data_IF_275892457632
#
_entry.id   IF_275892457632
#
_cell.length_a   1.000
_cell.length_b   1.000
_cell.length_c   1.000
_cell.angle_alpha   90.00
_cell.angle_beta   90.00
_cell.angle_gamma   90.00
#
_symmetry.space_group_name_H-M   'P 1'
#
loop_
_entity.id
_entity.type
_entity.pdbx_description
1 polymer ?
#
# COMPACT_ATOMS: atom_id res chain seq x y z
N UNK A 1 -6.64 78.78 -59.16
CA UNK A 1 -8.24 79.02 -59.90
C UNK A 1 -8.92 78.43 -58.60
N UNK A 2 -9.14 79.27 -57.50
CA UNK A 2 -10.34 80.07 -57.10
C UNK A 2 -11.32 79.31 -56.49
N UNK A 3 -11.20 79.64 -55.24
CA UNK A 3 -12.31 80.51 -54.87
C UNK A 3 -13.10 79.67 -54.24
N UNK A 4 -14.20 79.44 -53.19
CA UNK A 4 -14.32 80.31 -51.95
C UNK A 4 -15.10 79.85 -51.06
N UNK A 5 -14.72 79.83 -49.74
CA UNK A 5 -15.13 80.49 -48.37
C UNK A 5 -16.64 80.51 -48.14
N UNK A 6 -17.51 80.08 -47.34
CA UNK A 6 -18.02 80.53 -46.01
C UNK A 6 -18.78 79.75 -45.11
N UNK A 7 -18.17 79.63 -44.17
CA UNK A 7 -18.64 79.80 -43.20
C UNK A 7 -20.30 79.86 -43.00
N UNK A 8 -20.64 78.42 -41.80
CA UNK A 8 -21.73 78.70 -41.03
C UNK A 8 -21.62 77.85 -40.41
N UNK A 9 -21.70 78.74 -38.35
CA UNK A 9 -21.44 77.79 -37.64
C UNK A 9 -22.84 77.92 -37.18
N UNK A 10 -23.44 76.65 -36.61
CA UNK A 10 -24.49 76.38 -36.27
C UNK A 10 -24.32 75.62 -34.95
N UNK A 11 -24.89 76.16 -33.83
CA UNK A 11 -24.47 76.01 -32.13
C UNK A 11 -24.73 74.80 -32.05
N UNK A 12 -23.74 74.12 -31.39
CA UNK A 12 -23.72 73.02 -30.25
C UNK A 12 -24.85 73.30 -29.26
N UNK A 13 -25.61 72.61 -29.35
CA UNK A 13 -26.88 72.87 -28.25
C UNK A 13 -26.04 71.35 -27.64
N UNK A 14 -25.71 71.89 -26.32
CA UNK A 14 -25.30 70.75 -25.03
C UNK A 14 -27.04 70.21 -24.80
N UNK A 15 -27.03 69.24 -24.90
CA UNK A 15 -28.00 68.16 -24.65
C UNK A 15 -27.62 67.53 -23.20
N UNK A 16 -27.99 68.52 -22.10
CA UNK A 16 -27.97 68.34 -20.83
C UNK A 16 -28.78 66.81 -20.67
N UNK A 17 -28.37 65.85 -21.16
CA UNK A 17 -29.29 64.73 -20.71
C UNK A 17 -29.60 64.69 -19.13
N UNK A 18 -30.57 65.43 -18.52
CA UNK A 18 -31.13 64.71 -17.25
C UNK A 18 -31.51 63.89 -16.83
N UNK A 19 -30.47 62.68 -16.68
CA UNK A 19 -30.83 61.61 -16.03
C UNK A 19 -31.99 61.70 -15.12
N UNK A 20 -33.03 61.08 -15.36
CA UNK A 20 -33.93 61.19 -13.98
C UNK A 20 -33.83 60.43 -12.79
N UNK A 21 -34.12 60.52 -11.68
CA UNK A 21 -33.21 60.40 -10.39
C UNK A 21 -33.98 58.44 -10.23
N UNK A 22 -34.81 58.15 -10.87
CA UNK A 22 -35.19 56.63 -11.40
C UNK A 22 -34.15 55.88 -11.92
N UNK A 23 -33.59 56.40 -12.90
CA UNK A 23 -32.20 55.80 -13.76
C UNK A 23 -31.17 55.29 -13.12
N UNK A 24 -30.83 56.63 -12.20
CA UNK A 24 -29.86 56.50 -11.56
C UNK A 24 -29.59 55.35 -9.82
N UNK A 25 -31.24 55.51 -9.64
CA UNK A 25 -31.16 53.89 -8.77
C UNK A 25 -31.21 52.71 -9.07
N UNK A 26 -31.77 52.76 -10.27
CA UNK A 26 -31.73 51.35 -11.55
C UNK A 26 -30.24 50.92 -11.54
N UNK A 27 -29.58 51.91 -11.77
CA UNK A 27 -27.86 51.69 -12.53
C UNK A 27 -27.01 51.54 -11.14
N UNK A 28 -27.36 51.68 -9.60
CA UNK A 28 -27.03 51.47 -8.99
C UNK A 28 -27.48 50.27 -8.13
N UNK A 29 -28.35 49.86 -8.33
CA UNK A 29 -29.34 48.22 -7.95
C UNK A 29 -28.25 47.43 -8.94
N UNK A 30 -28.00 47.73 -10.38
CA UNK A 30 -27.71 46.54 -11.05
C UNK A 30 -26.16 46.71 -10.81
N UNK A 31 -25.15 47.61 -10.38
CA UNK A 31 -23.79 46.93 -10.16
C UNK A 31 -23.70 46.75 -8.57
N UNK A 32 -24.49 46.88 -7.58
CA UNK A 32 -24.84 46.20 -6.36
C UNK A 32 -24.93 44.68 -6.78
N UNK A 33 -26.18 44.72 -7.23
CA UNK A 33 -26.28 43.15 -7.80
C UNK A 33 -25.36 42.40 -8.50
N UNK A 34 -24.41 42.90 -9.72
CA UNK A 34 -23.36 42.38 -10.14
C UNK A 34 -21.91 41.93 -9.18
N UNK A 35 -21.81 43.51 -8.39
CA UNK A 35 -20.68 42.89 -7.31
C UNK A 35 -20.87 41.67 -6.27
N UNK A 36 -22.49 41.87 -5.90
CA UNK A 36 -22.69 40.16 -5.33
C UNK A 36 -22.51 38.85 -6.03
N UNK A 37 -23.19 39.36 -7.44
CA UNK A 37 -22.52 37.97 -8.30
C UNK A 37 -21.31 37.46 -8.15
N UNK A 38 -20.59 38.57 -8.83
CA UNK A 38 -18.93 38.52 -8.96
C UNK A 38 -18.27 37.97 -7.64
N UNK A 39 -18.62 38.49 -6.31
CA UNK A 39 -17.99 37.20 -4.46
C UNK A 39 -18.98 36.22 -4.55
N UNK A 40 -20.33 35.80 -4.89
CA UNK A 40 -20.57 34.86 -4.89
C UNK A 40 -20.07 33.98 -5.71
N UNK A 41 -19.64 34.52 -7.23
CA UNK A 41 -18.77 33.38 -8.23
C UNK A 41 -17.95 32.81 -7.56
N UNK A 42 -17.07 34.46 -6.87
CA UNK A 42 -15.44 33.57 -6.18
C UNK A 42 -15.81 32.85 -5.30
N UNK A 43 -16.67 32.80 -4.15
CA UNK A 43 -16.94 31.80 -3.08
C UNK A 43 -17.68 30.48 -3.59
N UNK A 44 -18.26 30.21 -4.66
CA UNK A 44 -18.22 28.60 -5.18
C UNK A 44 -16.77 28.30 -5.90
N UNK A 45 -16.35 29.38 -6.52
CA UNK A 45 -15.11 28.84 -7.01
C UNK A 45 -14.36 28.32 -6.10
N UNK A 46 -13.72 29.30 -4.87
CA UNK A 46 -13.18 28.78 -3.73
C UNK A 46 -13.80 27.06 -3.14
N UNK A 47 -14.77 27.04 -2.58
CA UNK A 47 -15.84 25.81 -2.06
C UNK A 47 -15.53 24.75 -3.48
N UNK A 48 -15.78 25.09 -4.35
CA UNK A 48 -15.10 23.85 -5.35
C UNK A 48 -14.09 23.38 -5.45
N UNK A 49 -12.96 23.90 -5.56
CA UNK A 49 -11.63 23.83 -5.03
C UNK A 49 -11.36 23.09 -4.22
N UNK A 50 -11.76 23.60 -2.88
CA UNK A 50 -11.65 22.62 -1.20
C UNK A 50 -12.79 21.83 -1.49
N UNK A 51 -13.69 21.70 -1.82
CA UNK A 51 -14.33 20.42 -1.97
C UNK A 51 -13.70 19.56 -2.98
N UNK A 52 -13.28 19.48 -4.46
CA UNK A 52 -12.00 18.63 -5.34
C UNK A 52 -10.44 18.35 -4.15
N UNK A 53 -10.45 19.21 -3.55
CA UNK A 53 -9.22 18.46 -2.56
C UNK A 53 -9.28 17.67 -1.44
N UNK A 54 -10.92 18.42 -0.75
CA UNK A 54 -11.14 16.73 0.20
C UNK A 54 -11.40 15.98 -0.52
N UNK A 55 -12.03 16.16 -1.60
CA UNK A 55 -12.14 14.17 -2.45
C UNK A 55 -10.92 13.92 -2.82
N UNK A 56 -10.05 14.68 -2.98
CA UNK A 56 -9.20 13.82 -3.33
C UNK A 56 -8.26 13.47 -2.46
N UNK A 57 -7.92 13.90 -1.23
CA UNK A 57 -7.52 13.13 -0.17
C UNK A 57 -8.12 12.02 0.62
N UNK A 58 -9.73 12.36 0.45
CA UNK A 58 -10.57 11.51 1.15
C UNK A 58 -9.91 10.05 0.03
N UNK A 59 -9.99 10.02 -1.09
CA UNK A 59 -9.70 8.79 -2.00
C UNK A 59 -8.25 8.63 -1.72
N UNK A 60 -7.46 9.06 -1.51
CA UNK A 60 -6.21 9.00 -0.94
C UNK A 60 -6.03 8.10 0.36
N UNK A 61 -7.06 8.65 1.12
CA UNK A 61 -7.39 7.76 2.65
C UNK A 61 -7.38 6.83 2.28
N UNK A 62 -8.75 6.59 1.71
CA UNK A 62 -9.10 5.14 1.48
C UNK A 62 -8.22 4.12 0.69
N UNK A 63 -7.62 4.56 -0.50
CA UNK A 63 -6.85 3.54 -1.04
C UNK A 63 -6.01 3.12 -0.28
N UNK A 64 -4.75 4.27 0.63
CA UNK A 64 -4.04 3.80 1.79
C UNK A 64 -4.75 3.04 2.87
N UNK A 65 -5.71 3.16 3.51
CA UNK A 65 -6.36 2.36 4.04
C UNK A 65 -6.72 1.09 4.21
N UNK A 66 -7.12 0.77 2.18
CA UNK A 66 -7.58 -0.62 1.67
C UNK A 66 -6.10 -1.15 1.72
N UNK A 67 -4.95 -0.57 1.35
CA UNK A 67 -3.81 -1.59 1.08
C UNK A 67 -3.35 -1.89 1.78
N UNK A 68 -3.11 -0.67 3.74
CA UNK A 68 -3.63 -1.16 4.74
C UNK A 68 -3.83 -2.15 5.98
N UNK A 69 -5.11 -2.53 5.19
CA UNK A 69 -5.83 -3.56 5.72
C UNK A 69 -5.45 -4.81 5.22
N UNK A 70 -5.40 -4.76 3.64
CA UNK A 70 -5.02 -6.41 2.78
C UNK A 70 -3.80 -6.45 3.45
N UNK A 71 -2.80 -5.90 3.60
CA UNK A 71 -1.20 -5.99 4.16
C UNK A 71 -1.61 -6.48 5.48
N UNK A 72 -2.29 -6.26 6.53
CA UNK A 72 -2.72 -6.50 8.05
C UNK A 72 -3.04 -8.07 7.92
N UNK A 73 -4.41 -8.48 6.76
CA UNK A 73 -5.20 -9.31 7.10
C UNK A 73 -4.18 -10.46 6.40
N UNK A 74 -3.18 -9.71 5.48
CA UNK A 74 -2.55 -10.99 4.56
C UNK A 74 -1.44 -12.00 5.86
N UNK A 75 -1.46 -10.79 6.35
CA UNK A 75 -0.16 -11.50 7.62
C UNK A 75 -0.22 -11.16 9.31
N UNK A 76 -1.76 -11.43 9.16
CA UNK A 76 -2.52 -11.41 10.12
C UNK A 76 -2.24 -12.85 11.22
N UNK A 77 -1.47 -14.34 10.41
CA UNK A 77 -1.65 -15.48 10.99
C UNK A 77 0.10 -15.23 11.50
N UNK A 78 0.59 -14.21 11.16
CA UNK A 78 2.13 -14.83 11.41
C UNK A 78 2.63 -14.85 12.61
N UNK A 79 1.75 -13.89 13.80
CA UNK A 79 2.51 -14.37 15.32
C UNK A 79 2.15 -15.42 15.55
N UNK A 80 1.15 -15.95 15.80
CA UNK A 80 0.30 -17.22 15.89
C UNK A 80 1.08 -18.67 15.20
N UNK A 81 1.48 -18.14 13.61
CA UNK A 81 2.41 -19.10 13.78
C UNK A 81 3.56 -19.23 13.97
N UNK A 82 4.31 -18.09 14.49
CA UNK A 82 6.03 -18.23 15.30
C UNK A 82 5.05 -19.06 16.44
N UNK A 83 4.54 -18.86 17.21
CA UNK A 83 4.46 -19.59 18.15
C UNK A 83 4.08 -21.32 18.57
N UNK A 84 3.16 -21.90 16.75
CA UNK A 84 3.12 -22.59 16.57
C UNK A 84 4.71 -23.82 15.82
N UNK A 85 5.65 -22.95 15.78
CA UNK A 85 6.59 -23.36 14.76
C UNK A 85 6.83 -24.51 15.84
N UNK A 86 7.82 -24.59 16.96
CA UNK A 86 8.61 -24.56 18.12
C UNK A 86 7.45 -26.33 18.52
N UNK A 87 6.42 -26.36 18.13
CA UNK A 87 5.20 -27.35 18.80
C UNK A 87 5.54 -28.48 17.03
N UNK A 88 5.98 -27.75 16.24
CA UNK A 88 5.87 -28.57 14.47
C UNK A 88 7.80 -29.05 14.92
N UNK A 89 8.48 -28.30 15.52
CA UNK A 89 10.11 -29.05 15.73
C UNK A 89 10.04 -30.02 16.94
N UNK A 90 9.07 -29.45 18.32
CA UNK A 90 9.21 -31.03 18.94
C UNK A 90 8.50 -32.01 18.32
N UNK A 91 7.11 -31.99 17.88
CA UNK A 91 7.17 -33.47 16.73
C UNK A 91 8.39 -34.03 16.07
N UNK A 92 9.26 -33.23 15.09
CA UNK A 92 10.50 -33.81 14.17
C UNK A 92 11.28 -34.26 15.00
N UNK A 93 11.63 -33.78 16.12
CA UNK A 93 12.93 -34.36 17.53
C UNK A 93 11.57 -35.46 17.69
N UNK A 94 10.68 -35.62 18.27
CA UNK A 94 10.14 -37.11 18.60
C UNK A 94 10.08 -38.12 17.05
N UNK A 95 9.95 -37.60 15.93
CA UNK A 95 10.02 -38.33 14.78
C UNK A 95 11.38 -39.25 14.71
N UNK A 96 12.54 -38.12 15.07
CA UNK A 96 13.87 -38.50 14.78
C UNK A 96 14.25 -39.54 15.89
N UNK A 97 13.67 -39.45 17.18
CA UNK A 97 14.21 -40.53 18.19
C UNK A 97 14.04 -41.97 17.49
N UNK A 98 14.65 -43.10 18.12
CA UNK A 98 14.73 -44.69 17.89
C UNK A 98 13.79 -45.06 18.47
N UNK A 99 12.29 -45.46 18.34
CA UNK A 99 11.45 -45.96 19.01
C UNK A 99 11.03 -47.12 18.71
N UNK A 100 10.70 -48.09 19.26
CA UNK A 100 10.14 -49.64 19.32
C UNK A 100 8.69 -49.72 19.23
N UNK A 101 8.22 -48.49 19.63
CA UNK A 101 6.80 -48.34 19.56
C UNK A 101 6.36 -47.55 18.25
N UNK A 102 5.87 -48.35 17.26
CA UNK A 102 4.93 -47.78 16.05
C UNK A 102 4.02 -47.49 16.20
N UNK A 103 3.10 -47.56 16.65
CA UNK A 103 1.88 -47.14 17.02
C UNK A 103 1.90 -45.10 17.43
N UNK A 104 2.71 -45.38 18.75
CA UNK A 104 3.46 -44.20 19.15
C UNK A 104 4.11 -42.82 17.71
N UNK A 105 4.44 -43.72 17.21
CA UNK A 105 5.81 -42.92 16.00
C UNK A 105 4.29 -42.62 15.00
N UNK A 106 3.34 -43.44 14.59
CA UNK A 106 2.64 -43.35 13.58
C UNK A 106 1.16 -42.21 14.19
N UNK A 107 1.33 -41.99 15.21
CA UNK A 107 0.37 -41.13 15.87
C UNK A 107 1.02 -39.52 16.29
N UNK A 108 2.02 -39.16 16.13
CA UNK A 108 3.03 -38.10 15.76
C UNK A 108 3.05 -37.45 14.53
N UNK A 109 3.09 -38.75 13.74
CA UNK A 109 3.58 -38.19 12.35
C UNK A 109 2.66 -37.72 11.66
N UNK A 110 0.87 -38.55 11.97
CA UNK A 110 -0.40 -37.56 11.59
C UNK A 110 -0.23 -36.37 12.25
N UNK A 111 -0.09 -36.05 13.65
CA UNK A 111 -0.40 -34.67 14.48
C UNK A 111 0.29 -33.61 13.37
N UNK A 112 1.82 -34.31 13.74
CA UNK A 112 2.84 -33.65 12.48
C UNK A 112 2.16 -33.10 11.25
N UNK A 113 1.41 -34.35 10.53
CA UNK A 113 0.93 -34.09 8.85
C UNK A 113 -0.63 -32.81 8.65
N UNK A 114 -1.24 -33.15 9.91
CA UNK A 114 -2.73 -32.28 10.59
C UNK A 114 -1.91 -30.96 10.44
N UNK A 115 -1.20 -30.42 11.45
CA UNK A 115 -0.07 -29.10 11.96
C UNK A 115 0.52 -28.63 10.40
N UNK A 116 0.96 -29.23 9.57
CA UNK A 116 1.59 -28.93 8.35
C UNK A 116 0.63 -28.66 7.44
N UNK A 117 -0.40 -29.26 7.18
CA UNK A 117 -1.75 -28.92 6.59
C UNK A 117 -1.99 -28.08 6.89
N UNK A 118 -2.69 -27.86 8.33
CA UNK A 118 -3.51 -26.31 8.82
C UNK A 118 -2.57 -25.43 8.49
N UNK A 119 -1.28 -25.04 8.79
CA UNK A 119 -0.10 -24.12 8.33
C UNK A 119 -0.27 -23.87 6.64
N UNK A 120 -0.37 -24.84 5.68
CA UNK A 120 -0.18 -24.37 4.26
C UNK A 120 -1.31 -23.99 3.67
N UNK A 121 -2.97 -23.97 4.45
CA UNK A 121 -4.02 -23.47 4.11
C UNK A 121 -4.22 -22.15 4.40
N UNK A 122 -2.96 -21.86 5.37
CA UNK A 122 -2.84 -20.39 5.99
C UNK A 122 -1.91 -19.50 5.23
N UNK A 123 -1.48 -20.20 3.89
CA UNK A 123 -0.11 -19.99 3.32
C UNK A 123 1.35 -19.88 3.74
N UNK A 124 1.55 -20.77 5.10
CA UNK A 124 2.71 -20.82 5.70
C UNK A 124 3.41 -22.25 4.83
N UNK A 125 4.53 -22.00 4.16
CA UNK A 125 4.94 -23.23 3.87
C UNK A 125 6.46 -23.52 4.15
N UNK A 126 7.14 -24.44 4.07
CA UNK A 126 8.68 -24.84 4.34
C UNK A 126 9.38 -24.32 3.52
N UNK A 127 10.08 -23.69 3.59
CA UNK A 127 11.51 -23.40 3.05
C UNK A 127 12.18 -24.66 2.29
N UNK A 128 12.41 -25.03 1.38
CA UNK A 128 13.69 -26.21 0.83
C UNK A 128 14.86 -25.05 0.79
N UNK A 129 15.38 -25.99 1.77
CA UNK A 129 16.94 -25.63 1.85
C UNK A 129 17.76 -26.51 1.32
N UNK A 130 17.35 -27.99 1.61
CA UNK A 130 18.59 -28.95 1.56
C UNK A 130 19.25 -29.02 -0.60
N UNK A 131 20.34 -29.26 -0.33
CA UNK A 131 20.58 -29.57 -1.71
C UNK A 131 20.62 -27.77 -2.59
N UNK A 132 20.40 -26.84 -2.38
CA UNK A 132 20.01 -25.53 -2.46
C UNK A 132 20.81 -24.54 -2.44
N UNK A 133 21.74 -23.93 -3.57
CA UNK A 133 22.54 -22.51 -2.76
C UNK A 133 22.05 -21.79 -1.27
N UNK A 134 23.04 -21.40 -0.63
CA UNK A 134 22.87 -20.68 0.31
C UNK A 134 22.08 -19.00 0.05
N UNK A 135 21.28 -19.17 0.08
CA UNK A 135 20.48 -17.54 0.26
C UNK A 135 20.49 -17.08 1.82
N UNK A 136 21.22 -16.20 1.81
CA UNK A 136 20.95 -15.35 3.64
C UNK A 136 20.12 -14.74 3.61
N UNK A 137 18.94 -14.51 3.04
CA UNK A 137 17.10 -13.78 2.98
C UNK A 137 16.63 -14.93 3.81
N UNK A 138 16.88 -16.33 3.14
CA UNK A 138 16.03 -17.17 3.73
C UNK A 138 16.70 -18.43 4.53
N UNK A 139 18.10 -18.27 4.70
CA UNK A 139 19.17 -19.37 5.35
C UNK A 139 20.07 -18.47 6.70
N UNK A 140 19.95 -19.42 7.78
CA UNK A 140 21.04 -19.04 8.58
C UNK A 140 22.41 -20.18 8.84
N UNK A 141 23.64 -19.89 8.44
CA UNK A 141 24.27 -21.07 8.31
C UNK A 141 24.86 -21.06 9.37
N UNK A 142 24.73 -22.23 10.39
CA UNK A 142 25.18 -22.31 11.86
C UNK A 142 26.69 -22.93 12.05
N UNK A 143 26.83 -23.56 10.90
CA UNK A 143 28.15 -24.66 10.75
C UNK A 143 28.34 -24.59 9.11
N UNK A 144 29.67 -24.44 9.13
CA UNK A 144 30.16 -24.67 7.60
C UNK A 144 31.13 -26.54 8.08
N UNK A 145 31.13 -26.89 6.52
CA UNK A 145 31.80 -28.19 6.33
C UNK A 145 32.30 -28.45 5.49
N UNK A 146 33.67 -28.97 5.41
CA UNK A 146 34.36 -29.24 4.07
C UNK A 146 34.08 -30.08 3.27
N UNK A 147 33.42 -30.06 2.73
CA UNK A 147 33.28 -31.27 1.55
C UNK A 147 33.53 -31.59 0.54
N UNK A 148 34.32 -32.47 -0.33
CA UNK A 148 35.05 -32.42 -1.87
C UNK A 148 33.45 -32.91 -2.88
N UNK A 149 32.92 -33.32 -2.47
CA UNK A 149 31.03 -33.92 -3.34
C UNK A 149 30.14 -32.99 -3.34
N UNK A 150 30.63 -31.88 -3.06
CA UNK A 150 29.44 -30.84 -2.90
C UNK A 150 30.10 -29.63 -3.13
N UNK A 151 29.52 -28.50 -4.00
CA UNK A 151 30.22 -27.13 -4.88
C UNK A 151 30.29 -26.29 -3.25
N UNK A 152 30.82 -25.71 -3.04
CA UNK A 152 31.13 -24.51 -1.91
C UNK A 152 29.86 -23.64 -1.94
N UNK A 153 29.46 -23.43 -0.78
CA UNK A 153 28.47 -22.56 -0.73
C UNK A 153 27.18 -23.12 -0.51
N UNK A 154 26.53 -24.51 -0.92
CA UNK A 154 25.46 -24.85 -1.10
C UNK A 154 25.13 -25.98 0.74
N UNK A 155 23.75 -25.98 0.59
CA UNK A 155 23.29 -26.48 2.16
C UNK A 155 23.31 -28.04 2.18
N UNK A 156 24.03 -28.60 2.96
CA UNK A 156 24.53 -30.00 3.14
C UNK A 156 23.60 -30.47 4.00
N UNK A 157 23.09 -29.62 5.23
CA UNK A 157 21.86 -30.00 6.21
C UNK A 157 21.24 -29.05 6.70
N UNK A 158 20.13 -29.69 7.23
CA UNK A 158 18.78 -28.75 7.44
C UNK A 158 19.30 -28.86 8.89
N UNK A 159 19.37 -28.22 10.01
CA UNK A 159 19.49 -28.24 11.59
C UNK A 159 17.99 -28.18 12.27
N UNK A 160 16.95 -27.09 11.07
CA UNK A 160 15.85 -26.52 11.99
C UNK A 160 15.52 -25.87 10.63
N UNK A 161 14.32 -26.22 10.39
CA UNK A 161 13.37 -25.94 9.29
C UNK A 161 12.89 -24.46 9.06
N UNK A 162 12.90 -23.81 7.98
CA UNK A 162 12.79 -22.96 8.41
C UNK A 162 11.00 -22.40 7.58
N UNK A 163 10.41 -21.39 8.05
CA UNK A 163 9.15 -21.06 7.19
C UNK A 163 9.11 -19.96 6.74
N UNK A 164 8.44 -19.81 5.35
CA UNK A 164 7.75 -18.53 4.82
C UNK A 164 6.21 -18.32 5.18
N UNK A 165 5.56 -17.00 5.15
CA UNK A 165 4.04 -16.78 4.94
C UNK A 165 3.65 -16.01 3.56
N UNK A 166 3.40 -16.75 2.60
CA UNK A 166 3.46 -16.80 1.48
C UNK A 166 5.02 -15.68 0.75
N UNK A 167 5.22 -14.31 0.53
CA UNK A 167 5.94 -13.95 0.15
C UNK A 167 7.18 -13.42 1.21
N UNK A 168 6.85 -13.33 2.61
CA UNK A 168 7.82 -13.05 3.32
C UNK A 168 8.08 -14.21 4.51
N UNK A 169 9.80 -13.76 5.22
CA UNK A 169 10.24 -14.57 5.86
C UNK A 169 9.01 -14.74 7.29
N UNK A 170 8.87 -15.69 7.92
CA UNK A 170 8.55 -15.87 9.33
C UNK A 170 10.04 -16.70 10.22
N UNK A 171 10.40 -17.64 9.65
CA UNK A 171 11.75 -18.17 10.49
C UNK A 171 13.00 -18.62 9.06
N UNK A 172 14.27 -17.74 9.64
CA UNK A 172 15.12 -18.60 8.21
C UNK A 172 15.48 -20.22 9.06
N UNK A 173 15.50 -21.10 7.92
CA UNK A 173 16.09 -22.27 7.90
C UNK A 173 17.81 -22.62 8.58
N UNK A 174 17.79 -22.98 9.68
CA UNK A 174 19.15 -23.12 10.17
C UNK A 174 19.79 -24.29 9.68
N UNK A 175 20.57 -23.92 8.86
CA UNK A 175 21.96 -25.03 8.22
C UNK A 175 23.00 -24.79 8.40
N UNK A 176 23.78 -26.00 7.65
CA UNK A 176 24.94 -26.12 7.35
C UNK A 176 25.37 -26.24 6.37
N UNK A 177 26.73 -25.41 5.82
CA UNK A 177 26.86 -24.94 4.43
C UNK A 177 28.25 -25.81 4.14
N UNK A 178 28.41 -26.27 3.03
CA UNK A 178 29.94 -26.43 2.44
C UNK A 178 30.52 -25.12 2.43
N UNK A 179 31.86 -25.34 2.83
CA UNK A 179 33.13 -24.33 2.45
C UNK A 179 34.00 -25.01 0.64
#
# INVERSE_FOLDING_TARGET
>A
MSEDIKKTETEVEEVVETETPEVVEEADEVTTLQTKITELNEQVNILKNEYAKAYADTENTRKRLQADFDSRTKFMMKNFALELLPVLDSCERALAQATTDEAYRKGVEMIYGQLQNALSKEGITEIDALNQPFDGNWHQALMTEAREDVEPGTVIEVLQKGYRIKDRLLRAAMVKVSE
#
